data_IF_334181184096
#
_entry.id   IF_334181184096
#
_cell.length_a   1.000
_cell.length_b   1.000
_cell.length_c   1.000
_cell.angle_alpha   90.00
_cell.angle_beta   90.00
_cell.angle_gamma   90.00
#
_symmetry.space_group_name_H-M   'P 1'
#
loop_
_entity.id
_entity.type
_entity.pdbx_description
1 polymer ?
#
# COMPACT_ATOMS: atom_id res chain seq x y z
N UNK A 1 3.13 -17.42 40.40
CA UNK A 1 2.37 -17.92 39.16
C UNK A 1 1.09 -17.26 38.36
N UNK A 2 0.46 -16.92 39.31
CA UNK A 2 -0.85 -16.28 38.76
C UNK A 2 -0.59 -14.74 38.49
N UNK A 3 0.43 -14.37 38.62
CA UNK A 3 0.42 -12.73 38.12
C UNK A 3 0.91 -12.30 36.67
N UNK A 4 1.94 -13.51 36.27
CA UNK A 4 2.54 -13.67 34.74
C UNK A 4 1.43 -13.83 34.29
N UNK A 5 0.32 -14.66 34.71
CA UNK A 5 -0.89 -14.79 33.84
C UNK A 5 -1.45 -13.83 33.11
N UNK A 6 -2.06 -13.21 34.63
CA UNK A 6 -2.44 -11.92 34.07
C UNK A 6 -1.52 -10.45 33.11
N UNK A 7 -0.45 -10.31 33.55
CA UNK A 7 0.45 -9.83 32.75
C UNK A 7 0.44 -10.12 31.24
N UNK A 8 0.50 -11.15 31.13
CA UNK A 8 0.47 -12.09 29.77
C UNK A 8 -0.84 -11.66 29.06
N UNK A 9 -1.86 -11.97 29.89
CA UNK A 9 -3.45 -11.61 28.88
C UNK A 9 -3.01 -10.09 28.67
N UNK A 10 -3.18 -8.72 29.91
CA UNK A 10 -2.77 -7.50 29.52
C UNK A 10 -2.08 -7.17 28.44
N UNK A 11 -0.93 -7.90 27.97
CA UNK A 11 0.11 -7.50 26.91
C UNK A 11 -0.24 -8.17 25.78
N UNK A 12 -1.26 -9.17 25.71
CA UNK A 12 -1.95 -10.04 24.52
C UNK A 12 -3.37 -9.04 24.12
N UNK A 13 -4.11 -8.53 24.93
CA UNK A 13 -5.18 -7.67 24.65
C UNK A 13 -4.38 -6.36 24.08
N UNK A 14 -3.11 -5.46 24.72
CA UNK A 14 -2.97 -4.44 24.07
C UNK A 14 -2.17 -4.74 22.61
N UNK A 15 -1.64 -5.84 22.82
CA UNK A 15 -1.19 -6.21 20.94
C UNK A 15 -1.97 -5.96 19.97
N UNK A 16 -3.30 -7.00 20.92
CA UNK A 16 -4.67 -7.17 19.71
C UNK A 16 -5.21 -5.57 19.40
N UNK A 17 -5.01 -5.12 20.21
CA UNK A 17 -5.65 -3.42 20.41
C UNK A 17 -4.84 -2.99 19.45
N UNK A 18 -3.38 -2.56 19.81
CA UNK A 18 -2.85 -2.01 19.06
C UNK A 18 -2.79 -2.83 16.94
N UNK A 19 -2.54 -3.99 16.78
CA UNK A 19 -2.80 -4.60 15.29
C UNK A 19 -4.28 -3.97 14.77
N UNK A 20 -5.24 -3.79 15.89
CA UNK A 20 -6.67 -3.28 15.27
C UNK A 20 -6.85 -1.79 15.15
N UNK A 21 -6.09 -0.45 15.57
CA UNK A 21 -5.57 0.61 15.07
C UNK A 21 -4.18 0.21 13.95
N UNK A 22 -3.89 -0.24 13.72
CA UNK A 22 -2.59 -0.21 12.78
C UNK A 22 -3.38 -0.57 11.13
N UNK A 23 -3.22 1.03 11.11
CA UNK A 23 -3.42 0.94 8.87
C UNK A 23 -2.56 0.50 8.01
N UNK A 24 -2.00 -0.60 7.49
CA UNK A 24 -0.90 -0.55 6.41
C UNK A 24 -1.49 -0.04 4.98
N UNK A 25 -1.07 0.82 4.65
CA UNK A 25 -1.41 1.29 3.05
C UNK A 25 -1.04 -0.43 2.54
N UNK A 26 -2.47 -0.42 1.50
CA UNK A 26 -2.71 -1.30 0.87
C UNK A 26 -2.52 -1.47 -0.58
N UNK A 27 -1.94 0.02 -1.14
CA UNK A 27 -1.12 0.52 -2.52
C UNK A 27 0.08 1.36 -2.12
N UNK A 28 0.97 1.47 -2.49
CA UNK A 28 2.29 2.07 -2.37
C UNK A 28 3.16 1.89 -3.98
N UNK A 29 3.62 3.14 -3.30
CA UNK A 29 4.68 3.71 -4.06
C UNK A 29 6.08 2.55 -3.88
N UNK A 30 6.63 1.35 -4.66
CA UNK A 30 7.40 0.81 -4.49
C UNK A 30 8.74 1.21 -4.89
N UNK A 31 9.15 1.75 -6.24
CA UNK A 31 9.99 2.34 -6.40
C UNK A 31 9.91 3.99 -7.00
N UNK A 32 11.12 4.77 -7.37
CA UNK A 32 10.68 5.88 -7.73
C UNK A 32 12.19 5.81 -8.80
N UNK A 33 12.21 5.97 -9.95
CA UNK A 33 13.70 5.91 -10.89
C UNK A 33 13.56 7.04 -11.66
N UNK A 34 13.90 8.27 -10.73
CA UNK A 34 14.12 9.36 -11.38
C UNK A 34 14.99 9.29 -11.92
N UNK A 35 15.88 9.20 -12.72
CA UNK A 35 17.52 9.30 -12.86
C UNK A 35 18.32 7.92 -13.44
N UNK A 36 17.49 7.49 -14.39
CA UNK A 36 18.03 6.14 -15.00
C UNK A 36 19.47 6.42 -15.95
N UNK A 37 20.24 5.29 -15.75
CA UNK A 37 21.11 5.42 -16.45
C UNK A 37 20.83 5.28 -18.15
N UNK A 38 21.15 6.15 -18.86
CA UNK A 38 21.30 6.04 -20.52
C UNK A 38 19.94 6.43 -20.94
N UNK A 39 19.00 5.93 -21.88
CA UNK A 39 17.84 6.17 -22.57
C UNK A 39 17.16 5.26 -21.86
N UNK A 40 17.32 4.53 -20.64
CA UNK A 40 15.82 4.39 -20.13
C UNK A 40 15.07 5.27 -19.66
N UNK A 41 13.47 4.41 -19.02
CA UNK A 41 12.43 5.67 -18.66
C UNK A 41 13.01 5.78 -17.15
N UNK A 42 12.28 7.31 -16.98
CA UNK A 42 11.73 7.66 -15.78
C UNK A 42 10.69 6.67 -15.01
N UNK A 43 10.38 6.27 -14.20
CA UNK A 43 8.67 5.77 -13.74
C UNK A 43 8.71 5.69 -12.02
N UNK A 44 7.30 5.62 -11.60
CA UNK A 44 6.78 5.61 -10.66
C UNK A 44 6.16 4.00 -10.56
N UNK A 45 6.91 3.49 -9.32
CA UNK A 45 6.18 1.59 -9.66
C UNK A 45 5.28 1.97 -8.28
N UNK A 46 3.63 1.42 -9.13
CA UNK A 46 3.09 1.02 -8.10
C UNK A 46 2.56 -0.27 -7.34
N UNK A 47 2.87 -0.70 -6.56
CA UNK A 47 2.71 -2.15 -5.79
C UNK A 47 1.27 -2.10 -5.27
N UNK A 48 0.25 -2.62 -5.35
CA UNK A 48 -0.29 -3.74 -4.52
C UNK A 48 -0.10 -4.98 -3.53
N UNK A 49 0.11 -4.63 -2.39
CA UNK A 49 0.59 -5.09 -1.07
C UNK A 49 -0.65 -6.62 -0.96
N UNK A 50 -1.87 -6.47 -1.49
CA UNK A 50 -2.53 -7.18 -1.01
C UNK A 50 -2.70 -8.64 -2.07
N UNK A 51 -3.50 -9.54 -1.98
CA UNK A 51 -3.99 -10.44 -2.36
C UNK A 51 -4.86 -10.42 -3.44
N UNK A 52 -5.76 -9.38 -3.53
CA UNK A 52 -6.96 -9.01 -4.31
C UNK A 52 -6.62 -7.64 -4.90
N UNK A 53 -6.68 -8.38 -6.20
CA UNK A 53 -7.04 -6.92 -7.04
C UNK A 53 -7.38 -5.59 -6.81
N UNK A 54 -6.77 -4.49 -7.03
CA UNK A 54 -7.43 -3.30 -6.42
C UNK A 54 -8.07 -2.63 -7.80
N UNK A 55 -9.49 -1.96 -8.09
CA UNK A 55 -9.34 -1.22 -9.05
C UNK A 55 -8.54 0.55 -8.70
N UNK A 56 -7.99 0.52 -9.85
CA UNK A 56 -6.96 1.88 -9.69
C UNK A 56 -7.72 3.07 -10.85
N UNK A 57 -8.66 2.60 -11.50
CA UNK A 57 -9.27 3.43 -12.71
C UNK A 57 -9.67 4.71 -12.38
N UNK A 58 -9.30 5.78 -12.92
CA UNK A 58 -9.14 7.34 -12.58
C UNK A 58 -8.38 7.60 -11.01
N UNK A 59 -7.72 7.19 -10.82
CA UNK A 59 -6.75 7.16 -9.64
C UNK A 59 -5.84 8.37 -10.91
N UNK A 60 -5.43 9.40 -9.77
CA UNK A 60 -4.40 10.32 -10.07
C UNK A 60 -3.55 10.91 -9.34
N UNK A 61 -2.10 11.08 -9.52
CA UNK A 61 -1.64 11.89 -8.65
C UNK A 61 -2.34 13.42 -7.73
N UNK A 62 -2.19 13.60 -7.03
CA UNK A 62 -2.51 14.86 -6.66
C UNK A 62 -1.76 16.03 -6.76
N UNK A 63 0.28 15.58 -6.97
CA UNK A 63 0.50 16.46 -7.39
C UNK A 63 1.72 15.96 -8.16
N UNK A 64 3.18 16.34 -8.61
CA UNK A 64 3.90 15.71 -9.49
C UNK A 64 3.86 15.68 -10.85
N UNK A 65 2.77 14.73 -10.51
CA UNK A 65 2.94 13.76 -12.23
C UNK A 65 1.54 13.82 -12.43
N UNK A 66 1.02 14.87 -13.88
CA UNK A 66 -0.07 14.67 -14.29
C UNK A 66 -0.69 13.53 -15.32
N UNK A 67 -0.61 12.31 -14.43
CA UNK A 67 -1.21 11.41 -15.35
C UNK A 67 -3.09 10.97 -14.40
N UNK A 68 -3.97 10.55 -15.02
CA UNK A 68 -5.26 9.56 -14.75
C UNK A 68 -5.44 8.43 -15.66
N UNK A 69 -4.82 7.38 -14.40
CA UNK A 69 -5.42 6.27 -14.93
C UNK A 69 -6.98 6.21 -15.49
N UNK A 70 -7.01 5.83 -16.82
CA UNK A 70 -8.45 5.37 -17.73
C UNK A 70 -9.83 4.81 -17.06
N UNK A 71 -10.71 4.55 -17.65
CA UNK A 71 -11.67 3.90 -16.87
C UNK A 71 -11.08 2.54 -17.27
N UNK A 72 -11.97 1.75 -16.53
CA UNK A 72 -11.75 -0.19 -17.33
C UNK A 72 -12.30 0.14 -18.61
N UNK A 73 -11.96 -0.46 -19.80
CA UNK A 73 -12.72 -0.64 -21.08
C UNK A 73 -12.48 -2.10 -21.31
N UNK A 74 -14.05 -2.62 -21.40
CA UNK A 74 -13.62 -3.79 -21.53
C UNK A 74 -13.75 -4.14 -22.97
N UNK A 75 -12.98 -3.95 -23.88
CA UNK A 75 -13.33 -3.48 -25.35
C UNK A 75 -10.90 -4.11 -25.43
N UNK A 76 -10.82 -3.34 -24.30
CA UNK A 76 -9.13 -2.99 -24.00
C UNK A 76 -8.97 -3.73 -22.48
N UNK A 77 -8.92 -5.34 -22.04
CA UNK A 77 -8.90 -5.46 -21.05
C UNK A 77 -7.15 -5.06 -20.29
#
# INVERSE_FOLDING_TARGET
MKSNLKSAVLSFLFLIFLSLISRAEQVVFSEINYNPRGDKPEYIEIYNLTATPKDISKWKMTEGVGYVFPDFDEADP
#
